data_IF_664882424952
#
_entry.id   IF_664882424952
#
_cell.length_a   1.000
_cell.length_b   1.000
_cell.length_c   1.000
_cell.angle_alpha   90.00
_cell.angle_beta   90.00
_cell.angle_gamma   90.00
#
_symmetry.space_group_name_H-M   'P 1'
#
loop_
_entity.id
_entity.type
_entity.pdbx_description
1 polymer ?
#
# COMPACT_ATOMS: atom_id res chain seq x y z
N UNK A 1 50.38 -39.61 32.18
CA UNK A 1 49.33 -39.00 32.00
C UNK A 1 48.31 -39.20 32.37
N UNK A 2 47.59 -38.25 33.02
CA UNK A 2 46.49 -37.92 33.68
C UNK A 2 45.21 -38.99 33.60
N UNK A 3 44.62 -39.26 34.92
CA UNK A 3 43.29 -39.09 35.28
C UNK A 3 42.12 -40.15 34.82
N UNK A 4 42.40 -40.95 35.83
CA UNK A 4 40.84 -41.69 36.60
C UNK A 4 39.56 -40.49 36.94
N UNK A 5 38.81 -40.79 36.40
CA UNK A 5 37.41 -40.51 36.98
C UNK A 5 36.20 -41.42 36.70
N UNK A 6 35.64 -42.36 37.30
CA UNK A 6 35.30 -43.02 38.39
C UNK A 6 33.30 -41.92 38.38
N UNK A 7 32.34 -43.35 38.96
CA UNK A 7 31.39 -43.37 38.27
C UNK A 7 30.62 -42.65 39.95
N UNK A 8 29.38 -42.20 40.02
CA UNK A 8 28.45 -42.56 40.80
C UNK A 8 27.34 -40.90 40.85
N UNK A 9 25.93 -41.31 40.95
CA UNK A 9 25.23 -40.64 41.40
C UNK A 9 23.64 -40.02 40.70
N UNK A 10 22.65 -40.53 40.37
CA UNK A 10 21.63 -40.06 39.61
C UNK A 10 21.14 -38.82 41.45
N UNK A 11 21.11 -37.57 41.07
CA UNK A 11 20.01 -37.56 42.04
C UNK A 11 18.81 -36.42 40.52
N UNK A 12 17.74 -36.50 41.14
CA UNK A 12 17.01 -36.11 41.05
C UNK A 12 16.53 -34.11 40.92
N UNK A 13 16.66 -33.70 39.98
CA UNK A 13 16.86 -32.23 40.02
C UNK A 13 16.66 -31.77 38.76
N UNK A 14 16.82 -32.05 37.48
CA UNK A 14 17.16 -31.67 36.24
C UNK A 14 15.52 -31.61 35.68
N UNK A 15 13.93 -32.26 35.90
CA UNK A 15 13.30 -32.17 34.82
C UNK A 15 12.69 -30.80 34.52
N UNK A 16 12.91 -29.76 35.31
CA UNK A 16 12.32 -28.27 34.89
C UNK A 16 12.97 -27.19 33.70
N UNK A 17 14.17 -28.14 33.14
CA UNK A 17 14.37 -27.19 32.40
C UNK A 17 15.16 -27.53 31.22
N UNK A 18 13.95 -28.35 30.59
CA UNK A 18 13.85 -28.70 28.91
C UNK A 18 13.06 -28.33 27.86
N UNK A 19 11.55 -27.48 28.18
CA UNK A 19 10.73 -27.31 27.35
C UNK A 19 10.57 -25.79 27.27
N UNK A 20 11.56 -25.21 27.31
CA UNK A 20 11.39 -23.34 27.08
C UNK A 20 12.54 -23.06 26.54
N UNK A 21 12.56 -22.61 24.94
CA UNK A 21 14.27 -22.46 23.99
C UNK A 21 14.13 -23.87 23.20
N UNK A 22 12.99 -23.45 22.30
CA UNK A 22 12.85 -24.07 20.85
C UNK A 22 12.70 -22.93 20.14
N UNK A 23 13.03 -22.05 19.72
CA UNK A 23 13.08 -20.83 19.23
C UNK A 23 13.91 -21.58 18.40
N UNK A 24 13.67 -22.05 17.01
CA UNK A 24 13.89 -22.11 15.50
C UNK A 24 15.18 -21.06 15.60
N UNK A 25 16.46 -21.42 15.46
CA UNK A 25 17.32 -20.78 14.76
C UNK A 25 17.57 -21.17 13.53
N UNK A 26 17.07 -19.83 12.80
CA UNK A 26 17.10 -19.41 11.26
C UNK A 26 18.62 -19.44 11.19
N UNK A 27 19.32 -20.74 10.30
CA UNK A 27 20.35 -20.22 9.25
C UNK A 27 20.17 -19.93 8.04
N UNK A 28 20.39 -18.26 8.24
CA UNK A 28 19.98 -17.97 6.53
C UNK A 28 20.88 -17.27 6.05
N UNK A 29 22.18 -17.62 6.16
CA UNK A 29 23.34 -17.05 5.62
C UNK A 29 23.60 -16.68 3.79
N UNK A 30 22.46 -16.97 2.87
CA UNK A 30 22.72 -16.46 1.27
C UNK A 30 21.29 -16.27 0.54
N UNK A 31 21.15 -14.04 0.89
CA UNK A 31 20.57 -13.34 0.19
C UNK A 31 20.90 -12.54 0.70
N UNK A 32 22.06 -11.34 0.05
CA UNK A 32 22.41 -10.30 0.03
C UNK A 32 21.98 -9.14 -0.20
N UNK A 33 20.51 -8.84 -1.01
CA UNK A 33 19.99 -8.39 -2.13
C UNK A 33 18.16 -7.74 -1.37
N UNK A 34 18.32 -6.64 -0.63
CA UNK A 34 17.18 -6.02 0.10
C UNK A 34 16.59 -5.05 -1.01
N UNK A 35 15.36 -4.76 -0.60
CA UNK A 35 14.30 -3.88 -1.55
C UNK A 35 15.22 -2.33 -1.49
N UNK A 36 15.26 -1.75 -2.76
CA UNK A 36 16.46 -0.55 -2.62
C UNK A 36 14.99 0.75 -2.47
N UNK A 37 14.18 0.55 -2.16
CA UNK A 37 13.02 1.83 -1.50
C UNK A 37 13.90 2.25 0.18
N UNK A 38 13.80 3.29 -0.19
CA UNK A 38 14.15 4.55 1.10
C UNK A 38 13.07 3.99 2.54
N UNK A 39 11.96 3.92 1.52
CA UNK A 39 11.09 3.37 3.13
C UNK A 39 11.66 2.34 3.86
N UNK A 40 11.63 1.08 3.03
CA UNK A 40 12.19 -0.66 3.52
C UNK A 40 13.56 -0.16 4.43
N UNK A 41 14.47 0.30 3.61
CA UNK A 41 15.49 0.63 4.08
C UNK A 41 15.55 1.51 6.06
N UNK A 42 14.76 2.31 5.69
CA UNK A 42 14.16 3.09 6.76
C UNK A 42 13.72 2.05 8.10
N UNK A 43 12.70 1.17 7.70
CA UNK A 43 11.97 0.16 8.64
C UNK A 43 13.28 -0.88 8.67
N UNK A 44 14.08 -1.26 8.40
CA UNK A 44 14.90 -2.16 8.40
C UNK A 44 16.11 -0.82 9.19
N UNK A 45 15.90 -0.12 9.33
CA UNK A 45 17.29 0.36 10.27
C UNK A 45 16.32 0.86 11.31
N UNK A 46 14.96 0.36 11.49
CA UNK A 46 14.70 1.00 12.87
C UNK A 46 13.88 -0.28 13.67
N UNK A 47 14.20 -1.46 13.12
CA UNK A 47 14.06 -2.94 13.55
C UNK A 47 14.71 -3.33 14.73
N UNK A 48 16.12 -2.74 15.01
CA UNK A 48 16.25 -2.69 16.77
C UNK A 48 15.56 -2.18 17.65
N UNK A 49 15.65 -0.94 17.41
CA UNK A 49 14.01 -0.33 18.50
C UNK A 49 12.84 -0.90 18.29
N UNK A 50 12.13 -1.44 17.03
CA UNK A 50 11.24 -2.40 17.53
C UNK A 50 11.67 -3.68 18.18
N UNK A 51 11.79 -4.27 18.25
CA UNK A 51 12.37 -5.55 18.59
C UNK A 51 12.85 -5.20 20.24
N UNK A 52 13.03 -3.91 20.76
CA UNK A 52 13.06 -3.50 21.80
C UNK A 52 11.60 -3.31 22.64
N UNK A 53 10.76 -3.13 21.90
CA UNK A 53 9.34 -3.21 22.11
C UNK A 53 7.94 -4.38 21.47
N UNK A 54 9.07 -5.22 21.07
CA UNK A 54 8.61 -6.68 20.65
C UNK A 54 7.09 -7.14 21.49
N UNK A 55 6.86 -6.96 22.80
CA UNK A 55 5.71 -7.24 23.22
C UNK A 55 4.78 -6.73 23.28
N UNK A 56 4.58 -5.01 23.26
CA UNK A 56 3.71 -3.83 22.54
C UNK A 56 2.94 -4.16 20.89
N UNK A 57 4.05 -4.60 19.92
CA UNK A 57 4.14 -5.18 18.80
C UNK A 57 3.18 -6.35 18.38
N UNK A 58 3.54 -7.44 19.56
CA UNK A 58 2.70 -8.63 19.56
C UNK A 58 1.76 -8.11 20.11
N UNK A 59 1.41 -7.52 20.88
CA UNK A 59 0.03 -7.26 21.39
C UNK A 59 -0.99 -6.29 20.09
N UNK A 60 -0.42 -5.79 19.64
CA UNK A 60 -0.76 -4.91 18.64
C UNK A 60 -1.34 -5.96 17.25
N UNK A 61 -0.55 -6.84 16.88
CA UNK A 61 -0.76 -7.69 15.82
C UNK A 61 -1.28 -9.14 16.49
N UNK A 62 -1.39 -9.07 17.77
CA UNK A 62 -2.62 -10.22 18.57
C UNK A 62 -4.14 -9.76 17.80
N UNK A 63 -4.42 -8.58 18.05
CA UNK A 63 -6.27 -8.76 17.82
C UNK A 63 -6.06 -8.29 16.51
N UNK A 64 -6.84 -9.15 16.03
CA UNK A 64 -7.62 -8.97 13.88
C UNK A 64 -8.12 -7.08 13.94
N UNK A 65 -8.59 -6.65 15.03
CA UNK A 65 -9.38 -5.36 14.80
C UNK A 65 -8.00 -4.32 14.89
N UNK A 66 -7.43 -4.77 15.50
CA UNK A 66 -6.37 -3.19 16.28
C UNK A 66 -5.68 -3.67 14.71
N UNK A 67 -5.02 -4.86 14.40
CA UNK A 67 -3.98 -4.74 13.46
C UNK A 67 -4.65 -4.32 11.96
N UNK A 68 -6.13 -4.27 11.87
CA UNK A 68 -6.66 -3.85 10.68
C UNK A 68 -6.26 -1.96 10.89
N UNK A 69 -6.98 -1.71 12.44
CA UNK A 69 -6.74 0.00 12.62
C UNK A 69 -5.55 0.28 12.30
N UNK A 70 -4.33 -0.11 12.78
CA UNK A 70 -3.12 -0.08 12.27
C UNK A 70 -2.80 -0.05 10.80
N UNK A 71 -3.10 -0.83 9.83
CA UNK A 71 -3.08 -1.02 8.53
C UNK A 71 -3.97 0.68 7.97
N UNK A 72 -5.23 1.22 8.81
CA UNK A 72 -5.63 1.77 8.00
C UNK A 72 -5.13 3.06 8.67
N UNK A 73 -4.63 3.45 9.35
CA UNK A 73 -3.91 4.62 10.42
C UNK A 73 -2.17 4.65 9.27
N UNK A 74 -1.89 3.49 9.50
CA UNK A 74 -0.12 3.84 8.74
C UNK A 74 -0.98 4.14 6.78
N UNK A 75 -1.52 4.19 6.47
CA UNK A 75 -1.88 4.40 5.04
C UNK A 75 -1.95 5.39 4.85
N UNK A 76 -3.43 5.82 6.07
CA UNK A 76 -3.67 7.38 6.08
C UNK A 76 -2.65 8.20 6.39
N UNK A 77 -2.19 7.93 7.25
CA UNK A 77 -0.40 9.06 7.51
C UNK A 77 0.73 8.92 6.24
N UNK A 78 0.74 7.39 5.54
CA UNK A 78 1.87 7.32 4.77
C UNK A 78 1.21 8.09 3.36
N UNK A 79 0.08 7.98 3.08
CA UNK A 79 -0.81 8.01 1.92
C UNK A 79 -0.52 7.42 0.42
N UNK A 80 0.26 6.20 0.96
CA UNK A 80 0.55 5.18 -0.07
C UNK A 80 0.50 4.14 0.44
N UNK A 81 -0.56 3.04 0.28
CA UNK A 81 -1.05 1.39 0.34
C UNK A 81 0.10 0.78 -0.03
N UNK A 82 0.99 0.98 -1.38
CA UNK A 82 2.05 -0.55 -1.79
C UNK A 82 3.31 0.44 -0.70
N UNK A 83 3.66 1.15 -0.29
CA UNK A 83 4.45 1.65 0.80
C UNK A 83 4.21 0.84 1.82
N UNK A 84 2.97 1.39 2.57
CA UNK A 84 2.41 0.75 3.53
C UNK A 84 2.77 -1.03 3.67
N UNK A 85 1.56 -1.82 2.52
CA UNK A 85 2.13 -3.15 2.33
C UNK A 85 3.30 -3.50 2.16
N UNK A 86 4.50 -2.83 1.44
CA UNK A 86 5.63 -3.18 1.24
C UNK A 86 6.41 -3.10 2.87
N UNK A 87 6.00 -2.76 3.63
CA UNK A 87 6.24 -2.41 4.90
C UNK A 87 5.57 -3.51 5.91
N UNK A 88 5.09 -3.90 5.52
CA UNK A 88 3.77 -5.17 6.44
C UNK A 88 5.00 -6.42 5.70
N UNK A 89 5.05 -6.60 4.75
CA UNK A 89 5.40 -7.88 4.15
C UNK A 89 7.12 -7.64 4.50
N UNK A 90 7.85 -6.86 5.09
CA UNK A 90 9.16 -6.26 5.24
C UNK A 90 9.13 -7.01 6.94
N UNK A 91 8.40 -6.25 7.66
CA UNK A 91 8.05 -6.73 9.19
C UNK A 91 7.42 -8.13 9.12
N UNK A 92 7.12 -9.02 8.34
CA UNK A 92 7.29 -10.44 8.23
C UNK A 92 8.35 -11.41 8.18
N UNK A 93 8.95 -10.88 6.68
CA UNK A 93 9.98 -10.92 6.02
C UNK A 93 11.17 -10.95 7.44
N UNK A 94 11.00 -10.21 7.90
CA UNK A 94 12.15 -9.64 9.37
C UNK A 94 12.42 -10.78 10.60
N UNK A 95 10.74 -10.97 10.50
CA UNK A 95 10.25 -12.12 11.75
C UNK A 95 9.66 -11.41 13.41
N UNK A 96 9.41 -9.81 12.30
CA UNK A 96 9.19 -8.75 14.14
C UNK A 96 7.52 -9.53 13.96
N UNK A 97 6.96 -9.70 13.00
CA UNK A 97 6.01 -10.48 12.88
C UNK A 97 5.64 -12.07 12.52
N UNK A 98 5.36 -12.86 13.52
CA UNK A 98 6.10 -14.44 13.45
C UNK A 98 4.99 -14.39 12.39
N UNK A 99 3.52 -14.25 12.67
CA UNK A 99 2.33 -15.12 11.59
C UNK A 99 1.72 -14.21 10.56
N UNK A 100 1.78 -14.91 9.91
CA UNK A 100 1.57 -14.39 8.69
C UNK A 100 -0.21 -13.91 8.77
N UNK A 101 -0.76 -14.61 9.55
CA UNK A 101 -1.92 -14.63 9.88
C UNK A 101 -2.37 -12.99 10.53
N UNK A 102 -1.53 -12.97 11.46
CA UNK A 102 -1.66 -12.05 12.22
C UNK A 102 -1.51 -10.77 11.40
N UNK A 103 -0.99 -10.29 10.07
CA UNK A 103 -0.52 -9.39 9.57
C UNK A 103 -1.55 -9.52 8.24
N UNK A 104 -2.58 -10.23 8.46
CA UNK A 104 -3.52 -10.08 6.63
C UNK A 104 -3.95 -8.94 7.37
N UNK A 105 -5.22 -8.82 8.63
CA UNK A 105 -6.10 -7.56 8.69
C UNK A 105 -5.27 -6.42 8.53
N UNK A 106 -3.76 -6.10 8.67
CA UNK A 106 -3.18 -5.06 8.67
C UNK A 106 -2.91 -4.65 7.02
N UNK A 107 -2.79 -5.79 6.46
CA UNK A 107 -2.84 -5.62 4.99
C UNK A 107 -4.37 -4.96 4.24
N UNK A 108 -5.13 -5.65 4.85
CA UNK A 108 -6.50 -5.59 3.93
C UNK A 108 -6.95 -3.82 5.07
N UNK A 109 -6.46 -3.74 5.81
CA UNK A 109 -6.53 -2.06 6.67
C UNK A 109 -5.88 -1.33 5.49
N UNK A 110 -4.68 -1.61 5.34
CA UNK A 110 -3.70 -0.55 4.63
C UNK A 110 -4.48 -0.21 3.28
N UNK A 111 -5.48 -0.66 2.82
CA UNK A 111 -6.48 -0.76 0.94
C UNK A 111 -7.46 0.24 2.14
N UNK A 112 -7.89 0.32 2.52
CA UNK A 112 -8.60 1.11 3.49
C UNK A 112 -8.37 2.59 3.56
N UNK A 113 -7.39 2.49 4.45
CA UNK A 113 -6.25 3.76 4.22
C UNK A 113 -6.00 4.98 3.22
N UNK A 114 -5.88 3.81 1.53
CA UNK A 114 -6.26 4.59 0.47
C UNK A 114 -7.08 5.81 0.11
N UNK A 115 -8.44 5.93 1.10
CA UNK A 115 -9.85 6.83 0.72
C UNK A 115 -9.25 7.89 1.47
N UNK A 116 -8.68 8.46 2.07
CA UNK A 116 -8.26 10.08 2.28
C UNK A 116 -8.15 10.67 1.20
N UNK A 117 -6.44 9.55 0.28
CA UNK A 117 -6.30 10.53 -1.09
C UNK A 117 -6.90 10.85 -1.64
N UNK A 118 -8.05 9.56 -2.32
CA UNK A 118 -9.16 10.07 -3.40
C UNK A 118 -10.02 11.08 -2.52
N UNK A 119 -10.63 11.28 -1.50
CA UNK A 119 -11.73 12.21 -0.95
C UNK A 119 -10.39 13.91 -0.60
N UNK A 120 -9.46 13.90 -0.11
CA UNK A 120 -8.49 15.27 -0.58
C UNK A 120 -9.02 15.35 -1.92
N UNK A 121 -8.41 14.77 -3.15
CA UNK A 121 -8.24 15.24 -4.50
C UNK A 121 -10.00 15.55 -4.69
N UNK A 122 -11.23 14.94 -4.40
CA UNK A 122 -12.52 15.31 -4.43
C UNK A 122 -12.19 16.64 -4.04
N UNK A 123 -12.05 17.21 -2.70
CA UNK A 123 -12.40 18.57 -2.46
C UNK A 123 -11.66 19.52 -2.85
N UNK A 124 -10.68 19.33 -3.10
CA UNK A 124 -10.10 20.01 -4.33
C UNK A 124 -10.80 21.08 -5.42
N UNK A 125 -11.98 20.61 -5.82
CA UNK A 125 -12.97 20.73 -6.80
C UNK A 125 -14.33 21.50 -6.03
N UNK A 126 -14.19 22.11 -4.86
CA UNK A 126 -15.38 22.50 -4.12
C UNK A 126 -15.74 23.27 -4.18
N UNK A 127 -14.96 24.03 -5.54
CA UNK A 127 -15.52 25.56 -5.93
C UNK A 127 -17.10 24.98 -6.43
N UNK A 128 -17.23 24.07 -7.46
CA UNK A 128 -18.23 23.96 -8.03
C UNK A 128 -19.03 22.65 -7.21
N UNK A 129 -20.34 22.63 -6.62
CA UNK A 129 -21.33 21.60 -6.09
C UNK A 129 -21.60 20.75 -7.14
N UNK A 130 -21.53 20.67 -8.27
CA UNK A 130 -21.88 19.62 -9.19
C UNK A 130 -20.63 18.83 -9.20
N UNK A 131 -19.56 19.57 -9.80
CA UNK A 131 -18.27 18.61 -9.84
C UNK A 131 -17.86 18.35 -8.46
N UNK A 132 -17.64 18.72 -7.63
CA UNK A 132 -17.67 17.85 -6.34
C UNK A 132 -18.60 16.55 -6.18
N UNK A 133 -20.06 16.96 -6.69
CA UNK A 133 -20.68 15.84 -6.03
C UNK A 133 -20.47 14.82 -7.08
N UNK A 134 -20.09 14.65 -8.24
CA UNK A 134 -19.39 13.63 -9.29
C UNK A 134 -17.75 13.02 -8.97
N UNK A 135 -17.05 14.30 -8.22
CA UNK A 135 -15.63 14.02 -8.07
C UNK A 135 -15.36 12.87 -6.81
N UNK A 136 -16.73 13.75 -5.78
CA UNK A 136 -16.59 11.90 -4.37
C UNK A 136 -17.57 11.34 -4.99
N UNK A 137 -18.18 11.26 -5.79
CA UNK A 137 -19.00 9.80 -6.35
C UNK A 137 -17.51 9.41 -6.73
N UNK A 138 -16.55 9.77 -7.55
CA UNK A 138 -15.83 8.44 -8.00
C UNK A 138 -14.29 8.48 -7.06
N UNK A 139 -14.34 9.22 -5.95
CA UNK A 139 -13.29 9.01 -5.04
C UNK A 139 -14.41 7.89 -4.20
N UNK A 140 -15.46 8.05 -3.80
CA UNK A 140 -15.96 6.66 -2.92
C UNK A 140 -15.81 5.15 -3.53
N UNK A 141 -15.58 5.25 -4.93
CA UNK A 141 -16.12 3.74 -5.62
C UNK A 141 -14.02 2.98 -4.98
N UNK A 142 -13.43 3.63 -4.88
CA UNK A 142 -12.46 2.63 -4.28
C UNK A 142 -12.71 2.52 -2.51
N UNK A 143 -12.84 3.48 -2.09
CA UNK A 143 -13.09 3.32 -0.58
C UNK A 143 -14.56 2.43 -0.60
N UNK A 144 -15.30 2.19 -1.32
CA UNK A 144 -16.88 1.19 -1.08
C UNK A 144 -16.10 0.03 -1.31
N UNK A 145 -15.27 -0.35 -2.56
CA UNK A 145 -14.82 -1.52 -2.73
C UNK A 145 -13.98 -2.14 -1.47
N UNK A 146 -12.61 -1.32 -1.32
CA UNK A 146 -12.32 -1.57 -0.03
C UNK A 146 -13.01 -1.72 1.26
N UNK A 147 -13.89 -1.07 1.72
CA UNK A 147 -14.38 -1.18 2.67
C UNK A 147 -15.51 -2.53 2.80
N UNK A 148 -16.02 -2.67 1.54
CA UNK A 148 -17.32 -3.97 1.59
C UNK A 148 -16.43 -5.60 0.97
N UNK A 149 -15.05 -5.20 0.69
CA UNK A 149 -14.25 -6.35 0.62
C UNK A 149 -13.81 -6.89 1.96
N UNK A 150 -13.27 -5.90 2.54
CA UNK A 150 -12.73 -6.29 3.67
C UNK A 150 -14.11 -6.33 4.82
N UNK A 151 -15.06 -6.16 4.75
CA UNK A 151 -16.38 -6.93 5.60
C UNK A 151 -16.63 -8.04 5.19
N UNK A 152 -16.38 -8.56 3.81
CA UNK A 152 -17.03 -10.01 3.90
C UNK A 152 -15.40 -10.80 3.68
N UNK A 153 -14.38 -10.47 3.62
CA UNK A 153 -12.85 -11.32 3.89
C UNK A 153 -12.58 -11.54 4.92
N UNK A 154 -12.33 -10.25 5.88
CA UNK A 154 -11.88 -10.23 7.44
C UNK A 154 -12.41 -11.18 8.14
N UNK A 155 -13.93 -11.07 8.06
CA UNK A 155 -14.46 -11.88 9.16
C UNK A 155 -14.33 -13.51 8.55
N UNK A 156 -14.54 -14.03 7.13
CA UNK A 156 -13.93 -15.49 6.64
C UNK A 156 -12.59 -15.82 6.79
N UNK A 157 -12.41 -14.18 7.08
CA UNK A 157 -10.36 -15.04 7.24
C UNK A 157 -10.24 -15.47 8.82
N UNK A 158 -11.28 -14.47 9.69
CA UNK A 158 -10.76 -14.64 11.55
C UNK A 158 -11.79 -16.22 11.59
N UNK A 159 -12.91 -16.89 10.79
CA UNK A 159 -13.46 -18.09 11.11
C UNK A 159 -12.93 -19.26 10.08
N UNK A 160 -12.34 -19.00 9.13
CA UNK A 160 -11.92 -20.18 8.47
C UNK A 160 -10.79 -20.23 7.58
N UNK A 161 -9.71 -18.48 7.79
CA UNK A 161 -8.74 -18.80 7.41
C UNK A 161 -8.48 -19.00 5.76
N UNK A 162 -9.76 -18.79 5.29
CA UNK A 162 -9.37 -19.33 3.74
C UNK A 162 -8.23 -18.37 2.98
N UNK A 163 -8.37 -16.80 3.08
CA UNK A 163 -6.84 -16.64 2.53
C UNK A 163 -5.57 -17.39 2.82
N UNK A 164 -5.30 -17.43 4.08
CA UNK A 164 -3.81 -17.59 4.74
C UNK A 164 -4.08 -19.19 4.13
N UNK A 165 -5.16 -20.35 4.29
CA UNK A 165 -4.73 -21.68 3.91
C UNK A 165 -4.43 -21.52 2.44
N UNK A 166 -5.21 -21.31 1.30
CA UNK A 166 -5.17 -21.22 -0.10
C UNK A 166 -3.59 -20.66 -0.35
N UNK A 167 -3.11 -19.64 0.14
CA UNK A 167 -2.03 -19.11 -0.17
C UNK A 167 -0.89 -19.67 0.94
N UNK A 168 -0.88 -20.73 1.47
CA UNK A 168 0.03 -21.49 1.66
C UNK A 168 0.24 -22.55 0.86
N UNK A 169 -0.57 -23.16 0.52
CA UNK A 169 -0.92 -24.26 -0.45
C UNK A 169 -0.12 -23.93 -1.38
N UNK A 170 -0.63 -22.35 -2.39
CA UNK A 170 0.25 -21.88 -3.54
C UNK A 170 1.54 -22.19 -3.47
N UNK A 171 2.15 -21.27 -2.43
CA UNK A 171 3.71 -21.32 -1.45
C UNK A 171 4.37 -22.55 -1.29
N UNK A 172 3.37 -23.47 -1.39
CA UNK A 172 4.13 -24.70 -1.12
C UNK A 172 4.27 -25.50 -2.49
N UNK A 173 3.33 -24.82 -3.25
CA UNK A 173 3.64 -25.76 -4.98
C UNK A 173 4.65 -25.12 -5.43
N UNK A 174 5.01 -23.93 -5.22
CA UNK A 174 6.12 -23.03 -5.58
C UNK A 174 7.44 -23.80 -5.32
N UNK A 175 7.65 -24.67 -6.06
CA UNK A 175 9.36 -25.17 -5.79
C UNK A 175 10.09 -24.54 -6.02
N UNK A 176 10.76 -23.99 -5.01
CA UNK A 176 11.75 -22.59 -5.08
C UNK A 176 13.22 -22.96 -4.90
N UNK A 177 13.56 -24.19 -5.49
CA UNK A 177 14.41 -24.83 -5.79
C UNK A 177 14.74 -24.42 -7.11
N UNK A 178 14.48 -23.50 -7.86
CA UNK A 178 15.58 -22.73 -8.84
C UNK A 178 15.37 -21.34 -8.21
N UNK A 179 16.58 -21.64 -7.55
CA UNK A 179 17.25 -19.81 -6.80
C UNK A 179 17.55 -18.89 -7.97
N UNK A 180 17.49 -19.51 -9.57
CA UNK A 180 18.10 -18.62 -10.11
C UNK A 180 16.99 -17.64 -11.60
N UNK A 181 15.80 -18.40 -11.22
CA UNK A 181 14.55 -17.34 -12.01
C UNK A 181 14.15 -16.55 -11.09
N UNK A 182 14.01 -16.49 -9.55
CA UNK A 182 13.54 -15.55 -8.83
C UNK A 182 14.30 -14.46 -8.95
N UNK A 183 15.69 -14.51 -9.22
CA UNK A 183 16.72 -13.30 -8.64
C UNK A 183 16.35 -12.69 -10.13
N UNK A 184 16.42 -13.01 -11.54
CA UNK A 184 16.19 -12.45 -12.32
C UNK A 184 14.60 -11.57 -12.67
N UNK A 185 13.76 -11.84 -11.98
CA UNK A 185 12.77 -11.36 -11.44
C UNK A 185 12.58 -9.98 -10.96
N UNK A 186 13.74 -9.59 -10.24
CA UNK A 186 13.75 -8.15 -9.31
C UNK A 186 14.98 -7.31 -10.42
N UNK A 187 13.99 -7.02 -11.54
CA UNK A 187 14.67 -5.92 -12.14
C UNK A 187 14.60 -4.52 -11.22
N UNK A 188 13.77 -4.27 -10.38
CA UNK A 188 13.52 -3.22 -9.68
C UNK A 188 14.81 -2.81 -9.34
N UNK A 189 15.32 -3.83 -8.18
CA UNK A 189 16.49 -4.19 -7.25
C UNK A 189 17.69 -3.49 -8.45
N UNK A 190 18.04 -4.17 -8.84
CA UNK A 190 18.90 -3.81 -9.86
C UNK A 190 19.23 -2.46 -10.80
N UNK A 191 18.05 -1.99 -10.68
CA UNK A 191 18.31 -0.38 -11.44
C UNK A 191 18.22 0.83 -9.61
N UNK A 192 17.46 0.21 -8.57
CA UNK A 192 17.22 0.99 -7.55
C UNK A 192 18.56 1.01 -6.71
N UNK A 193 19.59 -0.36 -6.20
CA UNK A 193 20.72 -0.32 -5.72
C UNK A 193 21.70 0.16 -6.11
N UNK A 194 22.23 0.92 -7.52
CA UNK A 194 23.13 1.74 -7.33
C UNK A 194 22.91 3.01 -6.25
N UNK A 195 21.29 3.73 -6.54
CA UNK A 195 20.85 4.85 -5.56
C UNK A 195 21.12 4.59 -4.30
N UNK A 196 20.82 3.21 -3.91
CA UNK A 196 20.51 2.99 -2.51
C UNK A 196 22.01 2.88 -2.08
N UNK A 197 23.08 2.26 -2.57
CA UNK A 197 24.18 2.07 -2.00
C UNK A 197 24.97 3.70 -2.29
N UNK A 198 24.70 4.47 -2.74
CA UNK A 198 24.85 6.12 -2.34
C UNK A 198 24.45 6.11 -1.34
N UNK A 199 23.18 6.23 -0.69
CA UNK A 199 22.56 6.72 0.17
C UNK A 199 22.96 5.94 1.60
N UNK A 200 22.95 4.94 1.77
CA UNK A 200 23.48 3.84 2.93
C UNK A 200 23.77 2.54 2.33
N UNK A 201 24.95 2.05 3.19
CA UNK A 201 25.17 0.71 2.89
C UNK A 201 24.97 -0.10 4.45
N UNK A 202 24.16 -1.36 4.08
CA UNK A 202 23.59 -1.96 5.67
C UNK A 202 24.66 -3.44 5.36
N UNK A 203 24.81 -3.51 6.55
CA UNK A 203 25.07 -4.93 7.32
C UNK A 203 24.34 -6.13 7.24
N UNK A 204 25.09 -6.88 6.00
CA UNK A 204 24.28 -7.93 6.26
C UNK A 204 24.17 -9.13 6.78
N UNK A 205 25.18 -9.06 7.46
CA UNK A 205 25.74 -10.30 8.57
C UNK A 205 25.23 -10.05 9.78
N UNK A 206 24.69 -8.53 10.51
CA UNK A 206 24.05 -8.05 11.79
C UNK A 206 22.52 -8.14 11.47
N UNK A 207 22.27 -7.56 9.75
CA UNK A 207 20.87 -8.43 9.64
C UNK A 207 20.22 -9.93 10.16
N UNK A 208 21.25 -10.45 10.05
CA UNK A 208 21.12 -12.11 10.24
C UNK A 208 20.93 -12.42 11.50
N UNK A 209 21.26 -11.58 12.27
CA UNK A 209 21.65 -12.10 14.00
C UNK A 209 20.49 -11.18 14.55
N UNK A 210 19.97 -10.24 14.14
CA UNK A 210 18.50 -9.04 14.55
C UNK A 210 18.65 -9.18 15.57
N UNK A 211 19.10 -8.77 16.17
CA UNK A 211 19.36 -8.52 17.88
C UNK A 211 19.24 -7.03 18.33
N UNK A 212 18.60 -6.83 19.73
CA UNK A 212 18.23 -5.06 19.60
C UNK A 212 19.59 -4.52 20.22
N UNK A 213 20.29 -5.02 20.35
CA UNK A 213 22.02 -4.29 20.11
C UNK A 213 22.64 -3.98 18.66
N UNK A 214 22.03 -4.63 17.70
CA UNK A 214 23.02 -4.79 16.60
C UNK A 214 23.06 -3.53 16.17
N UNK A 215 24.20 -3.35 15.01
CA UNK A 215 23.94 -1.94 14.67
C UNK A 215 24.38 -2.22 12.94
N UNK A 216 23.26 -2.07 12.36
CA UNK A 216 22.34 -2.54 10.49
C UNK A 216 23.43 -1.67 9.86
N UNK A 217 23.33 -0.10 9.89
CA UNK A 217 24.32 0.26 8.88
C UNK A 217 25.79 0.19 9.23
N UNK A 218 26.30 0.28 7.98
CA UNK A 218 27.50 -0.08 7.62
C UNK A 218 28.89 0.92 7.74
N UNK A 219 29.92 1.10 8.98
CA UNK A 219 30.00 2.68 9.16
C UNK A 219 31.74 2.70 8.76
N UNK A 220 32.12 0.92 8.62
CA UNK A 220 33.69 0.87 8.05
C UNK A 220 33.96 -0.14 6.86
N UNK A 221 34.29 1.00 5.42
CA UNK A 221 34.62 0.09 4.67
C UNK A 221 35.81 -0.37 4.33
N UNK A 222 36.38 -1.53 4.10
CA UNK A 222 37.77 -1.89 3.89
C UNK A 222 37.61 -2.90 2.42
N UNK A 223 38.78 -2.66 1.62
CA UNK A 223 38.47 -4.21 0.74
C UNK A 223 39.51 -5.21 1.40
N UNK A 224 39.47 -6.19 1.23
CA UNK A 224 39.14 -7.77 1.89
C UNK A 224 41.02 -7.67 2.39
N UNK A 225 41.35 -8.02 3.62
CA UNK A 225 42.65 -8.00 4.59
C UNK A 225 43.60 -7.43 5.05
N UNK A 226 42.73 -5.74 4.71
CA UNK A 226 43.46 -4.86 6.02
C UNK A 226 42.59 -4.19 6.90
N UNK A 227 42.88 -4.08 8.01
CA UNK A 227 42.63 -3.46 9.41
C UNK A 227 41.35 -2.59 8.61
N UNK A 228 40.30 -2.36 8.87
CA UNK A 228 39.06 -1.60 8.99
C UNK A 228 39.51 -0.41 9.73
N UNK A 229 39.96 0.61 8.77
CA UNK A 229 40.59 1.75 9.01
C UNK A 229 39.59 3.15 7.87
N UNK A 230 38.90 3.03 7.10
CA UNK A 230 38.35 3.74 6.61
C UNK A 230 36.54 3.96 6.73
N UNK A 231 36.21 4.89 6.72
CA UNK A 231 34.59 5.24 7.04
C UNK A 231 33.93 5.42 5.48
N UNK A 232 32.87 4.38 5.53
CA UNK A 232 32.22 4.41 4.54
C UNK A 232 31.67 5.63 3.79
N UNK A 233 31.76 6.19 2.56
CA UNK A 233 31.20 7.34 2.05
C UNK A 233 30.15 7.08 1.38
N UNK A 234 29.15 7.45 1.89
CA UNK A 234 27.68 7.15 1.40
C UNK A 234 26.60 8.45 2.48
N UNK A 235 25.54 9.11 1.64
CA UNK A 235 25.55 10.37 2.10
C UNK A 235 24.64 10.43 3.08
N UNK A 236 24.04 8.97 3.79
CA UNK A 236 23.40 9.16 5.67
C UNK A 236 24.14 9.11 6.37
N UNK A 237 26.16 8.80 6.05
CA UNK A 237 27.22 8.28 7.35
C UNK A 237 27.17 9.61 8.48
N UNK A 238 26.78 10.81 8.18
CA UNK A 238 27.15 12.04 9.05
C UNK A 238 25.86 11.78 10.06
N UNK A 239 24.69 11.41 9.42
CA UNK A 239 23.36 10.97 10.23
C UNK A 239 23.76 9.53 10.93
N UNK A 240 24.50 8.38 10.75
CA UNK A 240 24.02 6.95 11.11
C UNK A 240 25.19 7.51 12.28
N UNK A 241 26.68 8.53 12.32
CA UNK A 241 27.51 8.55 13.15
C UNK A 241 26.88 8.86 14.03
N UNK A 242 26.15 10.58 14.31
CA UNK A 242 25.82 11.30 14.98
C UNK A 242 24.71 10.93 15.90
N UNK A 243 23.64 10.60 15.70
CA UNK A 243 22.40 9.90 15.76
C UNK A 243 22.11 8.67 15.87
N UNK A 244 22.97 7.66 15.00
CA UNK A 244 22.62 6.10 15.22
C UNK A 244 21.30 5.69 14.42
N UNK A 245 21.41 4.55 13.98
CA UNK A 245 20.66 3.80 13.21
C UNK A 245 18.96 3.78 13.30
N UNK A 246 18.66 3.75 14.54
CA UNK A 246 16.91 4.29 14.85
C UNK A 246 16.65 5.45 14.84
N UNK A 247 17.80 6.32 15.06
CA UNK A 247 17.13 8.11 14.58
C UNK A 247 17.29 8.38 13.07
N UNK A 248 18.15 8.07 12.54
CA UNK A 248 18.33 7.90 11.03
C UNK A 248 17.65 7.26 10.28
N UNK A 249 16.88 6.20 10.70
CA UNK A 249 15.81 5.53 10.46
C UNK A 249 14.29 6.44 10.62
N UNK A 250 14.52 6.88 11.56
CA UNK A 250 12.98 7.65 11.77
C UNK A 250 12.99 8.86 10.95
N UNK A 251 14.30 9.86 10.78
CA UNK A 251 14.58 10.68 10.50
C UNK A 251 14.18 10.34 8.22
N UNK A 252 14.94 9.57 8.09
CA UNK A 252 14.05 8.86 6.52
C UNK A 252 12.86 8.28 6.58
N UNK A 253 11.89 7.71 7.70
CA UNK A 253 10.87 7.45 7.46
C UNK A 253 10.05 8.80 7.36
N UNK A 254 10.19 10.06 8.31
CA UNK A 254 9.44 11.36 8.52
C UNK A 254 9.37 12.15 6.97
N UNK A 255 11.64 12.16 6.45
CA UNK A 255 11.91 12.44 4.99
C UNK A 255 10.78 12.23 3.80
N UNK A 256 10.60 10.47 3.97
CA UNK A 256 10.28 10.35 2.61
C UNK A 256 8.87 10.55 2.67
N UNK A 257 8.09 10.31 4.02
CA UNK A 257 6.70 10.65 3.95
C UNK A 257 6.52 12.27 3.53
N UNK A 258 7.51 13.22 3.46
CA UNK A 258 7.13 14.92 3.63
C UNK A 258 7.39 14.93 2.27
N UNK A 259 8.35 13.85 1.74
CA UNK A 259 8.52 14.38 0.37
C UNK A 259 7.30 13.75 -1.01
N UNK A 260 6.76 12.24 -0.30
CA UNK A 260 5.91 11.53 -0.82
C UNK A 260 4.46 12.36 -1.26
N UNK A 261 3.96 13.68 0.04
CA UNK A 261 3.29 14.06 0.41
C UNK A 261 3.47 15.47 -0.74
N UNK A 262 4.30 16.17 -0.59
CA UNK A 262 4.84 17.08 -1.39
C UNK A 262 4.72 16.84 -2.99
N UNK A 263 5.02 15.52 -3.44
CA UNK A 263 4.87 15.15 -4.66
C UNK A 263 3.58 15.12 -4.99
N UNK A 264 2.41 14.52 -4.09
CA UNK A 264 1.68 14.38 -4.28
C UNK A 264 0.43 15.82 -4.60
N UNK A 265 1.07 16.65 -3.57
CA UNK A 265 0.04 17.82 -3.50
C UNK A 265 0.60 18.85 -5.02
N UNK A 266 1.88 18.14 -5.82
CA UNK A 266 2.16 18.37 -6.79
C UNK A 266 1.48 18.28 -7.89
N UNK A 267 0.96 16.69 -8.07
CA UNK A 267 0.39 16.29 -9.06
C UNK A 267 -1.06 16.58 -8.94
N UNK A 268 -1.59 17.14 -7.49
CA UNK A 268 -2.54 17.32 -7.92
C UNK A 268 -2.94 19.00 -8.58
N UNK A 269 -2.04 19.81 -8.24
CA UNK A 269 -1.28 21.49 -9.02
C UNK A 269 -1.58 20.59 -10.52
N UNK A 270 -0.69 20.07 -10.94
CA UNK A 270 -0.36 19.77 -12.59
C UNK A 270 -1.67 19.37 -12.80
N UNK A 271 -2.20 18.52 -12.51
CA UNK A 271 -3.79 17.60 -12.59
C UNK A 271 -4.66 19.16 -12.83
N UNK A 272 -4.73 20.03 -12.16
CA UNK A 272 -5.80 20.84 -12.81
C UNK A 272 -5.34 21.70 -14.05
N UNK A 273 -3.81 22.00 -13.91
CA UNK A 273 -3.67 22.45 -15.17
C UNK A 273 -3.96 21.55 -16.04
N UNK A 274 -3.86 20.54 -16.20
CA UNK A 274 -4.24 19.95 -17.70
C UNK A 274 -5.56 19.82 -17.67
N UNK A 275 -6.36 19.59 -16.98
CA UNK A 275 -7.57 19.42 -17.25
C UNK A 275 -8.22 21.01 -18.29
N UNK A 276 -7.62 22.07 -17.65
CA UNK A 276 -7.68 23.49 -18.75
C UNK A 276 -7.40 23.58 -19.79
N UNK A 277 -6.31 22.74 -19.87
CA UNK A 277 -5.59 22.37 -21.30
C UNK A 277 -6.06 21.67 -21.94
N UNK A 278 -5.72 21.07 -23.59
CA UNK A 278 -6.38 20.64 -24.62
C UNK A 278 -6.15 19.28 -24.26
N UNK A 279 -5.46 18.58 -23.80
CA UNK A 279 -4.94 17.40 -22.70
C UNK A 279 -6.21 16.89 -22.49
N UNK A 280 -6.99 17.68 -21.84
CA UNK A 280 -8.15 17.04 -21.32
C UNK A 280 -8.69 16.17 -22.26
N UNK A 281 -9.12 17.17 -23.79
CA UNK A 281 -10.04 17.00 -24.19
C UNK A 281 -9.54 14.98 -25.19
N UNK A 282 -7.86 15.23 -25.36
CA UNK A 282 -7.33 14.37 -25.79
C UNK A 282 -7.69 12.52 -25.20
N UNK A 283 -7.34 13.07 -23.63
CA UNK A 283 -7.83 11.87 -22.58
C UNK A 283 -9.32 11.43 -22.59
N UNK A 284 -10.22 12.32 -22.41
CA UNK A 284 -11.51 12.61 -22.97
C UNK A 284 -11.98 11.18 -23.77
N UNK A 285 -11.12 12.20 -25.31
CA UNK A 285 -11.31 11.33 -26.38
C UNK A 285 -10.97 9.78 -26.56
N UNK A 286 -10.02 9.25 -26.04
CA UNK A 286 -9.32 8.15 -25.41
C UNK A 286 -10.14 7.09 -24.71
N UNK A 287 -10.46 7.93 -23.41
CA UNK A 287 -11.25 7.37 -22.66
C UNK A 287 -12.82 6.72 -22.92
N UNK A 288 -13.23 7.95 -23.76
CA UNK A 288 -14.47 7.86 -24.63
C UNK A 288 -14.67 7.39 -26.16
N UNK A 289 -13.61 6.78 -26.17
CA UNK A 289 -13.26 6.26 -27.28
C UNK A 289 -14.63 4.84 -27.45
N UNK A 290 -15.23 4.60 -28.11
CA UNK A 290 -16.47 3.65 -27.95
C UNK A 290 -16.46 2.72 -29.31
N UNK A 291 -16.21 1.30 -29.01
CA UNK A 291 -16.61 0.38 -30.11
C UNK A 291 -17.57 0.27 -30.42
N UNK A 292 -18.12 0.37 -31.80
CA UNK A 292 -19.38 0.40 -32.39
C UNK A 292 -20.50 -1.49 -32.27
N UNK A 293 -21.57 -1.49 -31.05
CA UNK A 293 -21.66 -2.62 -31.18
C UNK A 293 -22.14 -3.69 -30.11
N UNK A 294 -22.22 -4.47 -30.38
CA UNK A 294 -22.43 -5.61 -29.41
C UNK A 294 -20.79 -5.71 -28.54
N UNK A 295 -20.40 -5.52 -28.65
CA UNK A 295 -18.70 -5.46 -28.21
C UNK A 295 -18.58 -4.50 -26.69
N UNK A 296 -19.96 -3.57 -26.15
CA UNK A 296 -19.39 -2.61 -25.14
C UNK A 296 -18.38 -2.69 -24.25
N UNK A 297 -19.03 -4.38 -23.82
CA UNK A 297 -18.43 -5.15 -22.52
C UNK A 297 -16.93 -5.10 -23.16
N UNK A 298 -16.37 -5.22 -24.35
CA UNK A 298 -14.63 -5.42 -24.30
C UNK A 298 -14.03 -4.20 -24.26
N UNK A 299 -14.44 -2.87 -24.21
CA UNK A 299 -14.11 -1.73 -23.66
C UNK A 299 -13.99 -1.59 -22.16
N UNK A 300 -15.09 -2.20 -21.60
CA UNK A 300 -14.67 -2.21 -20.12
C UNK A 300 -13.65 -3.19 -20.09
N UNK A 301 -12.97 -4.03 -20.59
CA UNK A 301 -12.29 -4.75 -20.36
C UNK A 301 -10.37 -4.25 -20.75
N UNK A 302 -10.71 -3.27 -21.92
CA UNK A 302 -9.45 -2.54 -22.39
C UNK A 302 -9.44 -1.51 -20.96
N UNK A 303 -10.34 -0.54 -20.86
CA UNK A 303 -9.57 0.03 -19.82
C UNK A 303 -9.30 -0.38 -18.51
N UNK A 304 -9.78 -1.41 -18.23
CA UNK A 304 -9.34 -1.97 -16.19
C UNK A 304 -7.86 -2.49 -17.28
N UNK A 305 -7.42 -3.20 -18.45
CA UNK A 305 -6.04 -3.59 -19.04
C UNK A 305 -5.04 -2.58 -18.83
N UNK A 306 -5.67 -1.63 -19.63
CA UNK A 306 -4.81 -0.15 -19.32
C UNK A 306 -4.76 0.24 -17.89
N UNK A 307 -5.66 0.61 -16.75
CA UNK A 307 -5.40 0.83 -16.00
C UNK A 307 -4.40 -0.20 -15.09
N UNK A 308 -4.95 -1.20 -15.33
CA UNK A 308 -3.86 -2.27 -14.58
C UNK A 308 -2.53 -1.94 -15.03
N UNK A 309 -2.38 -1.97 -16.09
CA UNK A 309 -0.59 -2.36 -16.88
C UNK A 309 -0.19 -0.46 -16.61
N UNK A 310 -0.56 0.65 -16.63
CA UNK A 310 -0.57 2.22 -16.42
C UNK A 310 0.12 2.09 -14.37
N UNK A 311 -0.85 0.97 -13.40
CA UNK A 311 -0.56 0.94 -12.18
C UNK A 311 0.54 0.28 -12.18
N UNK A 312 0.99 -0.91 -12.91
CA UNK A 312 2.42 -1.74 -12.82
C UNK A 312 3.63 -0.97 -13.13
N UNK A 313 3.68 -0.09 -14.11
CA UNK A 313 4.38 0.68 -14.68
C UNK A 313 4.99 2.05 -14.20
N UNK A 314 3.74 2.42 -13.11
CA UNK A 314 3.65 3.63 -11.93
C UNK A 314 4.14 3.20 -10.66
N UNK A 315 3.30 1.79 -10.35
CA UNK A 315 3.42 1.40 -9.04
C UNK A 315 2.25 1.89 -7.81
N UNK A 316 1.60 3.06 -8.25
CA UNK A 316 0.62 3.62 -7.88
C UNK A 316 -0.85 3.77 -7.99
N UNK A 317 -1.46 3.01 -7.86
CA UNK A 317 -3.19 3.39 -7.36
C UNK A 317 -3.60 4.72 -7.38
N UNK A 318 -3.13 5.03 -6.68
CA UNK A 318 -3.11 7.29 -6.42
C UNK A 318 -3.17 7.55 -7.36
N UNK A 319 -1.92 7.39 -7.98
CA UNK A 319 -1.90 8.58 -8.98
C UNK A 319 -3.15 8.35 -9.89
N UNK A 320 -3.49 7.09 -10.62
CA UNK A 320 -4.61 6.69 -11.77
C UNK A 320 -5.99 7.02 -10.50
N UNK A 321 -6.18 7.30 -9.71
CA UNK A 321 -7.54 7.64 -8.61
C UNK A 321 -7.66 9.04 -8.59
N UNK A 322 -6.06 9.82 -8.49
CA UNK A 322 -5.95 11.11 -8.10
C UNK A 322 -6.58 11.59 -9.63
N UNK A 323 -6.35 11.05 -10.95
CA UNK A 323 -6.52 11.39 -12.08
C UNK A 323 -8.05 11.57 -12.41
N UNK A 324 -8.22 10.07 -12.42
CA UNK A 324 -9.86 10.23 -12.51
C UNK A 324 -10.72 11.16 -11.50
N UNK A 325 -10.49 11.00 -10.93
CA UNK A 325 -11.56 11.78 -9.58
C UNK A 325 -12.01 13.05 -10.04
N UNK A 326 -11.11 14.31 -10.53
CA UNK A 326 -11.56 15.36 -11.18
C UNK A 326 -11.83 15.60 -12.74
N UNK A 327 -11.48 13.93 -13.18
CA UNK A 327 -12.04 13.73 -14.91
C UNK A 327 -13.44 13.19 -14.47
N UNK A 328 -14.07 12.88 -13.89
CA UNK A 328 -15.51 12.81 -12.84
C UNK A 328 -16.17 13.88 -12.92
N UNK A 329 -15.48 14.58 -11.73
CA UNK A 329 -15.88 15.97 -11.33
C UNK A 329 -16.17 16.73 -12.71
N UNK A 330 -15.56 16.80 -13.38
CA UNK A 330 -15.72 17.87 -14.80
C UNK A 330 -16.87 17.18 -15.94
N UNK A 331 -16.87 15.77 -15.65
CA UNK A 331 -18.27 14.54 -16.36
C UNK A 331 -16.86 14.56 -17.46
N UNK A 332 -15.85 14.55 -17.50
CA UNK A 332 -15.00 14.06 -18.84
C UNK A 332 -15.12 12.38 -19.00
N UNK A 333 -15.16 11.67 -17.71
CA UNK A 333 -15.41 10.16 -17.51
C UNK A 333 -16.13 9.73 -17.16
N UNK A 334 -16.97 9.12 -17.27
CA UNK A 334 -18.89 8.36 -16.58
C UNK A 334 -17.62 7.48 -15.57
N UNK A 335 -18.73 7.23 -14.84
CA UNK A 335 -18.18 6.78 -12.77
C UNK A 335 -18.27 5.49 -13.11
N UNK A 336 -19.02 4.44 -14.68
CA UNK A 336 -18.86 3.44 -15.12
C UNK A 336 -17.62 3.35 -15.10
N UNK A 337 -16.87 3.81 -16.10
CA UNK A 337 -15.75 3.80 -16.79
C UNK A 337 -14.42 3.95 -15.52
N UNK A 338 -14.77 5.00 -14.70
CA UNK A 338 -13.93 5.03 -14.00
C UNK A 338 -14.31 3.94 -12.60
N UNK A 339 -15.38 3.48 -12.27
CA UNK A 339 -15.01 2.26 -11.52
C UNK A 339 -14.09 1.30 -12.14
N UNK A 340 -14.50 0.85 -13.61
CA UNK A 340 -13.43 0.01 -13.79
C UNK A 340 -12.01 -0.15 -14.14
N UNK A 341 -11.84 1.05 -13.76
CA UNK A 341 -10.34 1.56 -14.20
C UNK A 341 -9.47 1.46 -12.72
N UNK A 342 -10.57 1.77 -11.84
CA UNK A 342 -10.35 1.63 -10.48
C UNK A 342 -10.09 0.26 -9.65
N UNK A 343 -10.62 -0.62 -10.35
CA UNK A 343 -10.48 -2.23 -10.25
C UNK A 343 -9.61 -2.63 -10.95
N UNK A 344 -8.52 -2.19 -12.13
CA UNK A 344 -7.71 -2.46 -12.92
C UNK A 344 -6.57 -1.67 -11.97
N UNK A 345 -6.72 -1.03 -11.44
CA UNK A 345 -5.44 0.17 -10.80
C UNK A 345 -5.21 -1.08 -9.20
N UNK A 346 -6.17 -1.01 -8.58
CA UNK A 346 -6.14 -1.79 -6.91
C UNK A 346 -5.39 -3.41 -7.40
N UNK A 347 -5.93 -4.20 -8.48
CA UNK A 347 -5.22 -5.42 -9.24
C UNK A 347 -3.43 -5.18 -9.38
N UNK A 348 -3.28 -4.03 -10.25
CA UNK A 348 -2.09 -3.83 -10.65
C UNK A 348 -1.07 -3.46 -9.33
N UNK A 349 -1.44 -2.83 -8.31
CA UNK A 349 -0.35 -2.48 -7.22
C UNK A 349 -0.47 -3.56 -6.57
N UNK A 350 -0.89 -4.86 -6.67
CA UNK A 350 -0.68 -5.46 -5.69
C UNK A 350 0.71 -6.22 -6.47
N UNK A 351 1.06 -6.04 -7.45
CA UNK A 351 2.12 -6.35 -7.83
C UNK A 351 3.59 -6.30 -7.07
N UNK A 352 3.65 -4.95 -7.18
CA UNK A 352 3.90 -4.14 -5.66
C UNK A 352 4.83 -5.43 -4.50
N UNK A 353 3.53 -5.54 -3.82
CA UNK A 353 3.62 -6.48 -2.62
C UNK A 353 4.40 -7.61 -3.14
N UNK A 354 4.06 -8.14 -4.25
CA UNK A 354 4.88 -9.31 -4.93
C UNK A 354 6.25 -9.04 -4.96
N UNK A 355 6.68 -8.26 -5.75
CA UNK A 355 8.03 -7.49 -5.98
C UNK A 355 8.56 -7.59 -4.36
N UNK A 356 8.07 -7.05 -3.09
CA UNK A 356 8.61 -6.36 -2.57
C UNK A 356 8.66 -7.38 -1.83
N UNK A 357 7.78 -8.87 -1.62
CA UNK A 357 8.12 -9.94 -1.11
C UNK A 357 9.32 -10.70 -1.49
N UNK A 358 9.55 -10.80 -2.91
CA UNK A 358 10.53 -11.53 -4.00
C UNK A 358 12.24 -11.05 -3.57
N UNK A 359 11.98 -9.57 -2.67
CA UNK A 359 13.19 -8.91 -2.10
C UNK A 359 13.53 -9.60 -0.82
N UNK A 360 12.98 -10.22 0.03
CA UNK A 360 13.17 -10.68 0.98
C UNK A 360 14.11 -12.05 1.06
N UNK A 361 14.75 -12.21 1.89
CA UNK A 361 15.78 -12.91 2.45
C UNK A 361 15.06 -14.47 1.95
N UNK A 362 15.83 -15.56 1.40
CA UNK A 362 15.28 -16.73 1.16
C UNK A 362 14.79 -17.79 1.88
N UNK A 363 15.15 -17.56 3.52
CA UNK A 363 14.07 -18.32 4.64
C UNK A 363 12.67 -17.67 5.01
N UNK A 364 12.96 -16.50 4.64
CA UNK A 364 11.91 -15.99 4.82
C UNK A 364 10.93 -15.59 3.88
N UNK A 365 11.30 -15.30 2.77
CA UNK A 365 10.53 -15.08 1.48
C UNK A 365 9.21 -16.34 1.00
N UNK A 366 9.48 -17.36 1.90
CA UNK A 366 7.80 -17.99 1.69
C UNK A 366 6.46 -17.63 2.54
N UNK A 367 7.32 -17.07 3.82
CA UNK A 367 6.09 -16.40 4.63
C UNK A 367 5.51 -14.77 3.79
N UNK A 368 6.75 -14.24 3.49
CA UNK A 368 6.69 -12.84 2.93
C UNK A 368 5.48 -13.06 1.57
N UNK A 369 6.37 -13.77 0.73
CA UNK A 369 5.28 -14.46 -0.27
C UNK A 369 3.68 -14.39 -0.54
N UNK A 370 3.96 -15.25 0.68
CA UNK A 370 2.20 -15.59 1.37
C UNK A 370 1.76 -14.28 1.50
N UNK A 371 2.44 -13.49 2.27
CA UNK A 371 1.03 -12.14 2.63
C UNK A 371 1.12 -11.69 1.34
N UNK A 372 2.12 -11.79 -0.02
CA UNK A 372 2.18 -10.49 -0.85
C UNK A 372 0.94 -11.44 -1.96
N UNK A 373 0.60 -12.80 -2.00
CA UNK A 373 -0.36 -13.31 -2.28
C UNK A 373 -1.82 -13.29 -1.29
N UNK A 374 -1.89 -13.06 -0.50
CA UNK A 374 -3.08 -12.70 0.63
C UNK A 374 -3.57 -11.13 0.02
N UNK A 375 -2.62 -10.10 -0.29
CA UNK A 375 -2.70 -9.09 -0.56
C UNK A 375 -3.18 -9.35 -1.86
N UNK A 376 -2.96 -9.89 -2.86
CA UNK A 376 -3.10 -10.39 -4.44
C UNK A 376 -4.69 -10.88 -4.17
N UNK A 377 -4.87 -11.62 -3.71
CA UNK A 377 -6.00 -12.40 -3.46
C UNK A 377 -7.25 -11.57 -2.95
N UNK A 378 -6.70 -10.87 -1.99
CA UNK A 378 -7.50 -10.03 -1.20
C UNK A 378 -8.42 -9.05 -2.70
N UNK A 379 -7.66 -8.47 -3.12
CA UNK A 379 -7.82 -7.94 -4.42
C UNK A 379 -8.51 -8.55 -5.81
N UNK A 380 -8.15 -9.40 -6.02
CA UNK A 380 -8.35 -10.30 -7.33
C UNK A 380 -10.14 -10.96 -6.46
N UNK A 381 -10.48 -11.28 -5.68
CA UNK A 381 -11.79 -11.54 -5.01
C UNK A 381 -12.24 -10.66 -5.11
N UNK A 382 -12.12 -9.06 -4.51
CA UNK A 382 -12.87 -8.20 -4.74
C UNK A 382 -13.54 -8.09 -5.84
N UNK A 383 -12.55 -7.85 -7.26
CA UNK A 383 -12.52 -7.51 -8.27
C UNK A 383 -14.02 -8.36 -9.15
N UNK A 384 -13.61 -10.05 -8.30
CA UNK A 384 -14.87 -11.23 -8.93
C UNK A 384 -15.81 -10.72 -8.17
N UNK A 385 -15.75 -10.03 -6.88
CA UNK A 385 -17.16 -10.48 -6.46
C UNK A 385 -17.92 -9.20 -6.65
N UNK A 386 -17.57 -7.64 -6.99
CA UNK A 386 -18.08 -6.82 -7.40
C UNK A 386 -18.01 -6.53 -8.63
N UNK A 387 -17.15 -7.14 -9.94
CA UNK A 387 -17.07 -6.66 -11.18
C UNK A 387 -18.03 -7.40 -11.76
N UNK A 388 -17.82 -8.91 -12.06
CA UNK A 388 -18.57 -9.11 -13.35
C UNK A 388 -20.26 -9.59 -12.93
N UNK A 389 -21.05 -9.48 -11.66
CA UNK A 389 -22.48 -9.37 -11.27
C UNK A 389 -22.68 -8.00 -11.31
N UNK A 390 -23.84 -7.64 -12.25
CA UNK A 390 -24.44 -6.41 -12.50
C UNK A 390 -24.98 -6.54 -11.23
N UNK A 391 -25.94 -7.06 -10.62
CA UNK A 391 -26.22 -6.99 -9.17
C UNK A 391 -25.76 -6.67 -8.18
N UNK A 392 -24.39 -7.20 -8.38
CA UNK A 392 -23.68 -6.85 -6.83
C UNK A 392 -22.91 -5.57 -7.07
N UNK A 393 -22.85 -4.79 -8.19
CA UNK A 393 -22.06 -3.27 -8.21
C UNK A 393 -22.28 -2.56 -7.16
N UNK A 394 -22.73 -3.20 -5.50
CA UNK A 394 -23.00 -2.17 -4.83
C UNK A 394 -21.79 -1.28 -4.11
N UNK A 395 -20.74 -0.97 -4.47
CA UNK A 395 -19.72 0.29 -4.58
C UNK A 395 -20.19 1.19 -5.28
N UNK A 396 -20.41 0.97 -6.49
CA UNK A 396 -21.21 1.63 -7.66
C UNK A 396 -22.53 2.60 -7.21
N UNK A 397 -23.03 1.81 -6.86
CA UNK A 397 -25.05 1.93 -6.20
C UNK A 397 -24.65 2.90 -4.98
N UNK A 398 -24.10 2.65 -4.03
CA UNK A 398 -24.02 3.09 -3.04
C UNK A 398 -23.14 4.53 -3.18
N UNK A 399 -21.93 4.43 -3.66
CA UNK A 399 -21.37 5.82 -4.42
C UNK A 399 -22.32 6.81 -5.13
N UNK A 400 -23.13 6.10 -5.91
CA UNK A 400 -24.06 7.11 -6.85
C UNK A 400 -24.91 7.67 -5.56
N UNK A 401 -25.17 6.78 -4.17
CA UNK A 401 -26.14 7.57 -3.61
C UNK A 401 -25.98 8.08 -2.58
N UNK A 402 -24.09 7.91 -2.33
CA UNK A 402 -24.00 9.08 -1.57
C UNK A 402 -23.94 10.75 -1.51
N UNK A 403 -23.85 10.82 -3.02
CA UNK A 403 -23.53 11.77 -3.32
C UNK A 403 -24.77 12.43 -3.45
N UNK A 404 -25.98 12.37 -3.42
CA UNK A 404 -27.19 12.47 -3.28
C UNK A 404 -27.49 12.99 -2.19
N UNK A 405 -26.77 12.42 -0.46
CA UNK A 405 -27.27 13.03 0.49
C UNK A 405 -25.47 14.31 0.72
N UNK A 406 -24.84 13.99 0.43
CA UNK A 406 -23.74 14.83 0.95
C UNK A 406 -23.96 16.09 0.55
N UNK A 407 -24.44 16.60 -0.70
CA UNK A 407 -24.31 18.03 -1.40
C UNK A 407 -25.25 18.67 -0.18
N UNK A 408 -26.12 18.34 0.69
CA UNK A 408 -26.57 18.99 1.63
C UNK A 408 -25.46 19.27 2.93
N UNK A 409 -24.20 18.62 3.23
CA UNK A 409 -23.66 18.01 4.43
C UNK A 409 -22.37 18.51 4.35
N UNK A 410 -21.87 19.77 4.86
CA UNK A 410 -20.81 20.34 5.33
C UNK A 410 -19.45 20.53 4.38
N UNK A 411 -19.53 21.09 3.90
CA UNK A 411 -18.04 22.04 4.44
C UNK A 411 -18.27 23.41 5.44
N UNK A 412 -17.94 23.40 6.77
CA UNK A 412 -18.22 24.94 7.10
C UNK A 412 -17.13 25.95 6.42
N UNK A 413 -18.28 27.07 5.94
CA UNK A 413 -17.21 28.33 5.24
C UNK A 413 -15.84 28.54 5.39
N UNK A 414 -15.79 28.97 6.37
CA UNK A 414 -14.19 28.21 7.20
C UNK A 414 -12.88 27.57 6.29
N UNK A 415 -13.63 26.19 5.85
CA UNK A 415 -12.80 25.33 5.75
C UNK A 415 -12.54 25.21 4.19
N UNK A 416 -13.81 26.04 3.33
CA UNK A 416 -13.57 26.36 1.98
C UNK A 416 -12.72 27.26 1.64
N UNK A 417 -12.37 28.37 2.69
CA UNK A 417 -11.33 29.58 1.92
C UNK A 417 -10.08 28.81 2.63
N UNK A 418 -9.35 27.97 3.14
CA UNK A 418 -9.06 26.88 3.34
C UNK A 418 -8.52 26.73 1.84
N UNK A 419 -8.97 25.75 1.36
CA UNK A 419 -9.04 25.02 0.02
C UNK A 419 -9.84 25.57 -1.28
N UNK A 420 -10.87 26.68 -0.98
CA UNK A 420 -10.33 27.77 -2.31
C UNK A 420 -9.92 28.36 -2.12
N UNK A 421 -8.63 28.72 -2.77
CA UNK A 421 -8.09 30.39 -3.00
C UNK A 421 -9.49 31.23 -3.32
N UNK A 422 -9.37 31.91 -3.17
CA UNK A 422 -10.04 33.89 -3.39
C UNK A 422 -10.68 33.42 -5.05
N UNK A 423 -11.19 33.09 -5.60
CA UNK A 423 -11.81 33.40 -6.35
C UNK A 423 -13.29 34.45 -5.82
N UNK A 424 -13.16 36.03 -6.70
CA UNK A 424 -14.21 36.87 -6.94
C UNK A 424 -15.18 36.39 -6.78
N UNK A 425 -15.93 37.18 -5.79
CA UNK A 425 -17.47 37.86 -6.30
C UNK A 425 -18.94 36.71 -6.67
N UNK A 426 -19.56 36.45 -5.79
CA UNK A 426 -21.12 36.40 -6.22
C UNK A 426 -21.72 36.18 -4.77
N UNK A 427 -22.52 36.92 -4.27
CA UNK A 427 -24.08 36.68 -3.13
C UNK A 427 -25.21 36.65 -3.91
N UNK A 428 -25.71 35.86 -3.37
CA UNK A 428 -27.33 35.71 -2.58
C UNK A 428 -28.03 35.27 -4.15
N UNK A 429 -27.21 35.19 -5.51
CA UNK A 429 -28.69 34.82 -6.56
C UNK A 429 -28.87 33.56 -6.59
N UNK A 430 -28.17 32.62 -5.53
CA UNK A 430 -27.88 31.43 -5.74
C UNK A 430 -29.14 30.11 -4.88
N UNK A 431 -30.23 31.45 -4.16
CA UNK A 431 -30.88 30.50 -3.10
C UNK A 431 -32.08 30.04 -3.88
N UNK A 432 -32.93 30.68 -4.95
CA UNK A 432 -34.32 30.32 -5.59
C UNK A 432 -33.78 29.66 -6.70
N UNK A 433 -32.98 29.54 -7.54
CA UNK A 433 -32.49 28.86 -9.04
C UNK A 433 -32.52 27.07 -8.63
N UNK A 434 -31.54 27.03 -6.86
CA UNK A 434 -31.45 25.44 -6.97
C UNK A 434 -32.29 24.56 -6.76
N UNK A 435 -34.10 25.11 -6.35
CA UNK A 435 -34.98 24.02 -5.97
C UNK A 435 -35.43 23.49 -7.04
N UNK A 436 -35.83 24.69 -7.93
CA UNK A 436 -36.76 24.21 -9.54
C UNK A 436 -36.26 23.59 -10.58
N UNK A 437 -34.80 23.92 -10.75
CA UNK A 437 -33.60 23.05 -11.85
C UNK A 437 -33.12 21.86 -11.33
N UNK A 438 -32.90 20.95 -10.34
CA UNK A 438 -32.55 19.70 -9.83
C UNK A 438 -33.53 18.33 -9.77
N UNK A 439 -35.25 18.92 -9.67
CA UNK A 439 -35.88 17.85 -10.30
C UNK A 439 -35.81 17.62 -11.54
N UNK A 440 -35.48 18.41 -12.32
CA UNK A 440 -35.48 18.14 -14.27
C UNK A 440 -33.75 17.33 -13.97
N UNK A 441 -33.02 17.92 -13.31
CA UNK A 441 -31.77 17.28 -13.53
C UNK A 441 -31.33 15.91 -13.07
N UNK A 442 -32.45 15.50 -12.14
CA UNK A 442 -32.19 14.05 -11.63
C UNK A 442 -33.06 13.20 -12.24
N UNK A 443 -33.75 14.03 -13.11
CA UNK A 443 -34.88 12.99 -14.10
C UNK A 443 -33.80 12.60 -15.58
N UNK A 444 -33.11 13.96 -15.56
CA UNK A 444 -31.92 14.04 -16.90
C UNK A 444 -30.89 12.47 -16.69
N UNK A 445 -30.33 12.65 -15.42
CA UNK A 445 -29.59 11.50 -14.90
C UNK A 445 -29.88 10.47 -14.82
N UNK A 446 -31.52 10.32 -14.73
CA UNK A 446 -32.16 8.85 -15.07
C UNK A 446 -31.97 8.70 -16.47
N UNK A 447 -32.01 9.48 -17.28
CA UNK A 447 -32.72 9.36 -18.47
C UNK A 447 -31.12 8.88 -19.53
N UNK A 448 -30.15 9.36 -19.03
CA UNK A 448 -28.71 9.13 -19.60
C UNK A 448 -28.44 7.90 -19.53
N UNK A 449 -29.04 6.89 -18.53
CA UNK A 449 -28.29 5.59 -18.51
C UNK A 449 -29.06 4.73 -18.79
N UNK A 450 -29.85 5.50 -19.96
CA UNK A 450 -30.87 4.40 -20.59
C UNK A 450 -31.05 4.55 -22.09
N UNK A 451 -29.85 4.59 -23.07
CA UNK A 451 -29.99 4.36 -24.24
C UNK A 451 -28.11 4.14 -24.28
#
# INVERSE_FOLDING_TARGET
MNELDSIRIMTESDETKQEIIQSDSMPCREWKEYDSKLITIAVILITPAFLKYQNILKNLFSDPITALCLGILTTSILQNAAATTSIIITMVGTGLISSVKNAIPAIMGSNIGTCVTSSFVALTLSNNSISLGRAFAAATLNDMFNILTTLILLPTEIFFNILSSLTEKIVKFINFEEKKLLKDLNIIGKIQTPFTNLLIQIDKSELDRLDNRSTIALRYCGKDGSNFTEECNYLAMPLVKNYGDNITGFIFLIASTLLLLIIFFCIVKVLRLIIAGPIALWVSRAINAEFSGKYQWLMHLVLFLIAFLVTLIVQSSNLITATLVPLCGIGAVSLQRAYVMIMGSNIGTTVTGILSALSQPGCTLKKSLQLALVYTLFNLLGVILWLPIPLLQFPKKIAKNLVVRYCFVILPDRLKNFFTFKSIGSSNFHKKLYASKYGRVLRRLSSVDTS
#
